data_IF_787190928216
#
_entry.id   IF_787190928216
#
_cell.length_a   1.000
_cell.length_b   1.000
_cell.length_c   1.000
_cell.angle_alpha   90.00
_cell.angle_beta   90.00
_cell.angle_gamma   90.00
#
_symmetry.space_group_name_H-M   'P 1'
#
loop_
_entity.id
_entity.type
_entity.pdbx_description
1 polymer ?
#
# COMPACT_ATOMS: atom_id res chain seq x y z
N UNK A 1 -1.21 -34.35 -23.57
CA UNK A 1 -0.75 -32.82 -22.95
C UNK A 1 0.01 -33.51 -21.59
N UNK A 2 1.19 -32.70 -21.41
CA UNK A 2 2.48 -33.22 -20.87
C UNK A 2 2.37 -33.12 -19.54
N UNK A 3 2.95 -33.72 -18.37
CA UNK A 3 3.03 -33.47 -16.93
C UNK A 3 4.37 -32.14 -16.42
N UNK A 4 5.18 -32.39 -17.39
CA UNK A 4 5.76 -30.80 -17.57
C UNK A 4 5.90 -29.85 -17.73
N UNK A 5 4.40 -29.69 -18.74
CA UNK A 5 3.83 -28.81 -19.16
C UNK A 5 2.70 -27.84 -18.25
N UNK A 6 2.52 -28.65 -17.23
CA UNK A 6 1.37 -28.41 -15.67
C UNK A 6 2.17 -28.17 -14.94
N UNK A 7 3.35 -28.39 -14.39
CA UNK A 7 4.43 -28.06 -14.11
C UNK A 7 5.11 -26.81 -14.44
N UNK A 8 5.01 -26.31 -15.41
CA UNK A 8 5.46 -24.40 -15.41
C UNK A 8 4.70 -23.72 -14.86
N UNK A 9 3.15 -23.93 -14.96
CA UNK A 9 2.20 -23.26 -14.23
C UNK A 9 2.43 -22.70 -13.06
N UNK A 10 3.35 -21.59 -12.68
CA UNK A 10 3.29 -20.61 -11.50
C UNK A 10 2.06 -20.25 -10.65
N UNK A 11 2.21 -21.22 -9.57
CA UNK A 11 1.37 -21.36 -8.74
C UNK A 11 1.49 -20.18 -8.25
N UNK A 12 0.10 -19.44 -8.18
CA UNK A 12 0.18 -17.95 -7.32
C UNK A 12 -0.56 -18.71 -5.67
N UNK A 13 0.23 -17.93 -4.96
CA UNK A 13 0.30 -18.14 -3.25
C UNK A 13 0.19 -17.10 -2.21
N UNK A 14 -0.70 -16.91 -1.59
CA UNK A 14 -0.72 -15.82 -0.39
C UNK A 14 0.11 -16.92 0.16
N UNK A 15 1.28 -16.05 1.51
CA UNK A 15 2.13 -16.01 2.12
C UNK A 15 1.40 -16.40 4.03
N UNK A 16 1.54 -16.81 4.74
CA UNK A 16 0.90 -16.58 5.86
C UNK A 16 1.87 -16.85 6.98
N UNK A 17 3.18 -16.89 6.52
CA UNK A 17 3.94 -16.04 7.88
C UNK A 17 5.28 -15.37 7.03
N UNK A 18 5.92 -14.59 7.71
CA UNK A 18 7.23 -14.07 7.70
C UNK A 18 6.80 -14.04 5.77
N UNK A 19 6.42 -12.14 5.99
CA UNK A 19 5.89 -11.72 5.03
C UNK A 19 7.30 -10.78 4.13
N UNK A 20 7.59 -10.97 2.55
CA UNK A 20 8.85 -10.29 2.71
C UNK A 20 8.59 -8.75 2.42
N UNK A 21 9.26 -8.18 3.14
CA UNK A 21 9.17 -6.29 3.22
C UNK A 21 10.56 -6.11 2.98
N UNK A 22 9.68 -5.15 1.70
CA UNK A 22 11.12 -3.88 1.35
C UNK A 22 10.81 -2.64 2.24
N UNK A 23 11.83 -2.20 2.83
CA UNK A 23 11.95 -1.49 3.54
C UNK A 23 12.67 -0.45 2.83
N UNK A 24 12.32 0.96 2.81
CA UNK A 24 12.80 2.01 2.79
C UNK A 24 12.74 3.35 3.65
N UNK A 25 14.28 4.32 4.25
CA UNK A 25 13.54 5.52 4.80
C UNK A 25 14.23 6.73 4.26
N UNK A 26 14.16 7.94 5.14
CA UNK A 26 14.40 8.47 4.11
C UNK A 26 14.55 10.17 5.43
N UNK A 27 15.68 10.48 6.13
CA UNK A 27 15.59 11.46 7.06
C UNK A 27 15.60 12.78 6.49
N UNK A 28 13.88 13.47 6.79
CA UNK A 28 13.57 14.83 7.02
C UNK A 28 13.34 15.60 7.84
N UNK A 29 14.13 15.13 9.06
CA UNK A 29 13.91 15.87 10.41
C UNK A 29 13.65 17.72 10.46
N UNK A 30 12.50 17.68 10.95
CA UNK A 30 11.49 18.90 11.06
C UNK A 30 10.14 18.61 11.11
N UNK A 31 9.94 20.01 11.24
CA UNK A 31 8.40 19.98 11.73
C UNK A 31 7.41 20.63 10.84
N UNK A 32 8.09 20.63 9.62
CA UNK A 32 7.00 20.99 8.42
C UNK A 32 6.03 19.37 8.52
N UNK A 33 5.13 19.40 8.63
CA UNK A 33 4.34 17.69 8.69
C UNK A 33 4.08 17.89 7.49
N UNK A 34 3.15 18.91 6.50
CA UNK A 34 3.12 18.63 5.41
C UNK A 34 3.75 18.50 4.22
N UNK A 35 5.14 18.88 4.89
CA UNK A 35 5.94 18.72 3.52
C UNK A 35 6.85 17.02 3.75
N UNK A 36 6.06 16.33 5.08
CA UNK A 36 6.84 15.23 5.18
C UNK A 36 6.21 14.31 4.47
N UNK A 37 4.31 14.77 4.73
CA UNK A 37 3.23 14.10 3.73
C UNK A 37 3.97 14.28 2.54
N UNK A 38 4.09 15.34 1.72
CA UNK A 38 4.14 15.50 0.71
C UNK A 38 5.10 14.33 0.21
N UNK A 39 6.08 13.88 0.63
CA UNK A 39 7.49 13.66 0.48
C UNK A 39 6.79 11.83 0.35
N UNK A 40 6.32 11.37 1.24
CA UNK A 40 5.39 9.95 1.62
C UNK A 40 5.05 9.54 0.50
N UNK A 41 3.53 10.94 0.52
CA UNK A 41 2.50 10.32 -1.05
C UNK A 41 3.42 10.48 -2.33
N UNK A 42 4.29 11.33 -2.08
CA UNK A 42 5.41 11.31 -3.41
C UNK A 42 6.29 9.70 -3.55
N UNK A 43 6.73 9.33 -2.40
CA UNK A 43 7.08 7.88 -2.30
C UNK A 43 6.31 6.55 -2.94
N UNK A 44 5.13 6.71 -2.32
CA UNK A 44 3.85 6.13 -2.60
C UNK A 44 3.45 5.84 -4.12
N UNK A 45 3.46 6.94 -4.72
CA UNK A 45 3.00 7.05 -6.00
C UNK A 45 4.24 6.85 -7.02
N UNK A 46 5.50 6.75 -6.42
CA UNK A 46 6.81 6.46 -7.43
C UNK A 46 6.84 5.06 -7.40
N UNK A 47 6.21 4.55 -6.02
CA UNK A 47 6.41 3.05 -5.82
C UNK A 47 5.18 2.29 -6.65
N UNK A 48 4.69 2.85 -6.54
CA UNK A 48 2.64 2.77 -7.60
C UNK A 48 3.31 2.42 -8.90
N UNK A 49 3.90 3.40 -9.65
CA UNK A 49 4.06 3.63 -10.84
C UNK A 49 4.27 2.37 -11.40
N UNK A 50 3.20 1.46 -12.23
CA UNK A 50 3.62 -0.11 -13.33
C UNK A 50 3.48 -0.77 -12.16
N UNK A 51 3.21 -0.64 -10.95
CA UNK A 51 2.70 -2.10 -10.11
C UNK A 51 1.65 -1.87 -9.66
N UNK A 52 0.95 -1.02 -9.13
CA UNK A 52 -0.16 -1.35 -8.42
C UNK A 52 -0.64 0.22 -8.39
N UNK A 53 -2.04 0.25 -7.68
CA UNK A 53 -3.07 1.22 -7.64
C UNK A 53 -3.31 1.53 -6.59
N UNK A 54 -2.94 2.03 -5.53
CA UNK A 54 -4.32 2.34 -4.08
C UNK A 54 -5.28 2.82 -4.67
N UNK A 55 -6.37 1.73 -3.62
CA UNK A 55 -7.98 2.41 -3.54
C UNK A 55 -8.23 2.63 -2.50
N UNK A 56 -7.24 2.71 -1.42
CA UNK A 56 -7.89 3.65 -0.03
C UNK A 56 -6.52 3.77 0.38
N UNK A 57 -5.91 4.66 1.72
CA UNK A 57 -5.38 5.11 2.39
C UNK A 57 -6.22 5.50 3.81
N UNK A 58 -5.66 4.66 4.76
CA UNK A 58 -5.75 5.59 6.02
C UNK A 58 -4.89 6.02 6.89
N UNK A 59 -5.00 7.33 7.32
CA UNK A 59 -4.20 8.09 8.20
C UNK A 59 -4.54 7.98 9.66
N UNK A 60 -3.65 7.97 10.38
CA UNK A 60 -3.24 8.45 12.16
C UNK A 60 -3.08 9.60 11.79
N UNK A 61 -3.45 10.85 12.39
CA UNK A 61 -3.28 12.04 13.10
C UNK A 61 -2.95 11.68 14.40
N UNK A 62 -1.81 12.88 14.81
CA UNK A 62 -0.78 12.94 15.90
C UNK A 62 -1.00 14.62 16.07
N UNK A 63 -0.87 14.85 17.46
CA UNK A 63 -0.36 15.93 17.88
C UNK A 63 1.00 15.71 18.33
N UNK A 64 1.95 16.25 17.64
CA UNK A 64 3.38 16.53 17.80
C UNK A 64 3.84 17.41 18.69
N UNK A 65 5.00 17.01 18.92
CA UNK A 65 6.06 17.98 19.69
C UNK A 65 6.22 19.09 19.09
N UNK A 66 6.38 20.62 19.06
CA UNK A 66 6.53 21.55 18.62
C UNK A 66 7.94 21.87 17.63
N UNK A 67 8.95 21.48 18.55
CA UNK A 67 10.15 21.73 18.41
C UNK A 67 11.07 20.34 17.58
N UNK A 68 10.76 19.14 17.64
CA UNK A 68 11.19 17.87 17.30
C UNK A 68 9.97 17.51 15.86
N UNK A 69 9.20 17.52 16.06
CA UNK A 69 7.93 17.08 14.87
C UNK A 69 7.54 15.73 15.28
N UNK A 70 8.24 15.12 16.38
CA UNK A 70 7.79 13.78 17.41
C UNK A 70 6.04 13.51 17.37
N UNK A 71 5.78 12.78 16.99
CA UNK A 71 4.33 12.28 17.00
C UNK A 71 4.05 11.45 18.60
N UNK A 72 2.97 12.22 19.42
CA UNK A 72 2.72 12.03 20.90
C UNK A 72 1.93 11.04 20.95
N UNK A 73 0.67 11.32 20.50
CA UNK A 73 -0.44 10.52 20.66
C UNK A 73 -1.49 10.75 19.16
N UNK A 74 -2.02 9.63 19.79
CA UNK A 74 -2.81 9.55 18.23
C UNK A 74 -4.32 10.58 18.51
N UNK A 75 -4.48 11.84 17.54
CA UNK A 75 -5.31 12.36 17.66
C UNK A 75 -6.72 12.03 17.08
N UNK A 76 -6.68 11.21 15.81
CA UNK A 76 -7.74 10.76 15.14
C UNK A 76 -7.03 9.56 13.93
N UNK A 77 -8.20 8.88 13.43
CA UNK A 77 -7.98 7.83 12.64
C UNK A 77 -8.77 8.37 11.42
N UNK A 78 -8.52 8.36 9.95
CA UNK A 78 -9.28 8.64 9.00
C UNK A 78 -8.87 8.09 8.12
N UNK A 79 -9.71 7.81 7.31
CA UNK A 79 -9.78 6.78 5.35
C UNK A 79 -10.34 7.60 4.88
N UNK A 80 -9.34 7.70 3.62
CA UNK A 80 -9.61 8.28 2.35
C UNK A 80 -10.30 6.55 1.27
N UNK A 81 -11.34 6.58 0.66
CA UNK A 81 -11.15 5.16 -0.18
C UNK A 81 -11.76 6.29 -1.87
N UNK A 82 -11.62 5.53 -2.79
CA UNK A 82 -12.31 5.64 -4.03
C UNK A 82 -13.41 5.30 -3.94
N UNK A 83 -14.56 6.29 -4.33
CA UNK A 83 -15.85 6.39 -4.45
C UNK A 83 -16.48 4.84 -5.20
N UNK A 84 -15.98 4.50 -6.28
CA UNK A 84 -16.32 3.21 -7.07
C UNK A 84 -15.07 2.41 -6.89
N UNK A 85 -15.60 1.49 -6.05
CA UNK A 85 -14.90 0.45 -5.58
C UNK A 85 -14.38 -1.02 -6.95
N UNK A 86 -13.71 -1.38 -7.25
CA UNK A 86 -14.26 -2.84 -7.77
C UNK A 86 -14.35 -4.18 -7.35
N UNK A 87 -15.40 -4.34 -8.26
CA UNK A 87 -16.51 -5.79 -7.31
C UNK A 87 -15.75 -6.49 -6.56
N UNK A 88 -16.73 -6.48 -5.45
CA UNK A 88 -16.25 -7.56 -4.38
C UNK A 88 -15.21 -6.97 -3.16
N UNK A 89 -13.90 -5.91 -3.84
CA UNK A 89 -13.55 -5.45 -3.33
C UNK A 89 -14.38 -4.86 -1.98
N UNK A 90 -13.69 -4.90 -0.79
CA UNK A 90 -14.24 -4.51 0.38
C UNK A 90 -12.95 -3.47 1.48
N UNK A 91 -13.18 -1.97 1.79
CA UNK A 91 -12.11 -1.40 2.50
C UNK A 91 -12.74 -2.07 3.52
N UNK A 92 -11.67 -1.75 4.87
CA UNK A 92 -12.07 -2.36 5.80
C UNK A 92 -12.07 -0.92 6.90
N UNK A 93 -12.11 -0.92 8.55
CA UNK A 93 -11.99 -0.46 9.25
C UNK A 93 -10.86 -0.89 10.31
N UNK A 94 -9.19 -0.05 10.07
CA UNK A 94 -8.69 -0.80 10.68
C UNK A 94 -8.53 0.19 11.97
N UNK A 95 -8.76 1.09 12.41
CA UNK A 95 -8.99 0.99 13.72
C UNK A 95 -10.69 2.23 14.11
N UNK A 96 -11.00 1.31 15.52
CA UNK A 96 -12.18 1.87 15.75
C UNK A 96 -12.59 3.35 15.92
N UNK A 97 -13.54 3.93 15.03
CA UNK A 97 -14.03 5.04 15.33
C UNK A 97 -13.05 5.72 14.01
N UNK A 98 -12.69 5.19 12.59
CA UNK A 98 -12.38 5.26 11.67
C UNK A 98 -13.27 6.46 10.88
N UNK A 99 -13.02 7.74 10.92
CA UNK A 99 -13.60 8.35 9.83
C UNK A 99 -13.39 8.24 8.36
N UNK A 100 -14.38 8.19 7.45
CA UNK A 100 -14.12 7.55 6.09
C UNK A 100 -14.72 9.15 5.51
N UNK A 101 -13.93 9.07 4.57
CA UNK A 101 -14.05 10.02 3.17
C UNK A 101 -14.05 9.35 1.84
N UNK A 102 -14.27 9.93 0.97
CA UNK A 102 -14.41 9.52 -0.29
C UNK A 102 -14.10 10.45 -1.26
N UNK A 103 -13.11 9.82 -2.38
CA UNK A 103 -12.59 10.60 -3.49
C UNK A 103 -13.18 10.05 -4.82
N UNK A 104 -13.40 10.57 -6.21
CA UNK A 104 -13.56 10.11 -7.39
C UNK A 104 -12.22 9.60 -7.87
N UNK A 105 -11.20 9.60 -7.60
CA UNK A 105 -9.88 9.49 -8.30
C UNK A 105 -8.86 9.26 -6.69
N UNK A 106 -7.64 8.06 -6.81
CA UNK A 106 -6.95 7.92 -5.87
C UNK A 106 -5.80 8.45 -6.24
N UNK A 107 -5.44 9.64 -6.60
CA UNK A 107 -4.23 10.57 -6.98
C UNK A 107 -3.21 11.23 -6.04
N UNK A 108 -2.25 11.54 -6.56
CA UNK A 108 -1.10 12.31 -5.62
C UNK A 108 -2.03 13.79 -5.16
N UNK A 109 -2.53 13.92 -5.81
CA UNK A 109 -3.21 15.67 -5.60
C UNK A 109 -4.43 15.25 -4.52
N UNK A 110 -5.43 14.39 -4.58
CA UNK A 110 -6.15 14.60 -3.85
C UNK A 110 -5.90 13.54 -2.71
N UNK A 111 -4.84 12.92 -2.52
CA UNK A 111 -4.30 12.73 -1.00
C UNK A 111 -3.69 13.41 0.05
N UNK A 112 -3.12 13.92 -1.21
CA UNK A 112 -2.08 15.59 -0.53
C UNK A 112 -3.33 16.41 0.41
N UNK A 113 -4.29 17.18 -0.53
CA UNK A 113 -4.71 17.86 -0.60
C UNK A 113 -6.31 16.95 0.64
N UNK A 114 -6.20 15.82 1.06
CA UNK A 114 -7.16 15.46 1.80
C UNK A 114 -6.47 15.31 3.38
N UNK A 115 -4.84 15.27 3.55
CA UNK A 115 -4.15 15.44 4.66
C UNK A 115 -3.93 16.54 5.17
N UNK A 116 -4.10 17.48 3.75
CA UNK A 116 -3.75 18.70 4.07
C UNK A 116 -5.03 19.37 4.81
N UNK A 117 -6.11 19.16 4.77
CA UNK A 117 -7.63 19.60 4.94
C UNK A 117 -7.48 18.91 6.54
N UNK A 118 -6.85 17.65 6.91
CA UNK A 118 -7.07 16.85 8.14
C UNK A 118 -6.27 17.90 9.00
N UNK A 119 -5.11 18.05 8.74
CA UNK A 119 -4.22 18.59 9.57
C UNK A 119 -4.69 20.02 9.60
N UNK A 120 -4.98 21.03 8.77
CA UNK A 120 -5.29 22.37 8.97
C UNK A 120 -6.85 22.01 10.22
N UNK A 121 -7.53 21.15 10.45
CA UNK A 121 -9.13 21.19 10.77
C UNK A 121 -8.62 20.76 12.11
N UNK A 122 -7.18 19.78 12.56
CA UNK A 122 -7.08 19.25 13.39
C UNK A 122 -6.36 20.24 14.66
N UNK A 123 -6.91 19.67 16.00
CA UNK A 123 -6.66 20.95 17.02
C UNK A 123 -5.58 20.06 18.68
N UNK A 124 -5.03 20.42 18.66
CA UNK A 124 -3.97 20.15 19.84
C UNK A 124 -4.16 21.07 20.80
N UNK A 125 -4.01 20.33 22.01
CA UNK A 125 -4.69 20.87 23.47
C UNK A 125 -3.79 21.99 23.99
N UNK A 126 -1.57 21.68 23.98
CA UNK A 126 -0.35 22.12 23.95
C UNK A 126 0.15 23.46 23.28
N UNK A 127 0.30 24.11 24.15
CA UNK A 127 1.20 25.22 23.25
C UNK A 127 2.35 25.05 22.18
N UNK A 128 2.72 23.50 22.74
CA UNK A 128 4.27 23.40 22.70
C UNK A 128 3.92 21.96 21.53
N UNK A 129 1.99 22.25 21.12
CA UNK A 129 2.25 21.00 20.08
C UNK A 129 1.33 21.66 18.99
N UNK A 130 2.18 21.20 18.17
CA UNK A 130 1.41 21.00 16.57
C UNK A 130 0.75 19.61 15.75
N UNK A 131 -0.22 20.10 15.08
CA UNK A 131 -0.96 19.30 13.87
C UNK A 131 0.00 18.09 13.41
N UNK A 132 0.10 16.94 13.27
CA UNK A 132 1.01 16.24 12.78
C UNK A 132 -0.16 15.00 12.15
N UNK A 133 0.78 13.90 11.73
CA UNK A 133 0.11 12.51 11.25
C UNK A 133 1.31 11.62 11.85
N UNK A 134 1.52 10.44 11.86
CA UNK A 134 2.25 9.37 12.41
C UNK A 134 2.12 7.83 11.46
N UNK A 135 1.63 7.78 10.70
CA UNK A 135 1.37 6.53 9.80
C UNK A 135 0.53 7.24 8.34
N UNK A 136 0.75 6.45 7.50
CA UNK A 136 -0.08 6.38 6.69
C UNK A 136 -0.17 5.04 6.13
N UNK A 137 -1.43 4.23 6.16
CA UNK A 137 -1.53 2.77 5.91
C UNK A 137 -2.78 2.60 4.49
N UNK A 138 -1.52 1.99 3.24
CA UNK A 138 -2.91 1.85 2.01
C UNK A 138 -2.93 -0.01 2.22
N UNK A 139 -4.43 0.19 2.68
CA UNK A 139 -4.74 -1.49 2.91
C UNK A 139 -5.50 -2.08 1.65
N UNK A 140 -5.64 -1.39 0.96
CA UNK A 140 -6.64 -1.98 -0.55
C UNK A 140 -5.75 -1.45 -1.85
N UNK A 141 -5.39 -2.01 -2.80
CA UNK A 141 -4.89 -1.92 -3.71
C UNK A 141 -5.44 -3.09 -5.12
N UNK A 142 -5.37 -2.34 -6.11
CA UNK A 142 -5.26 -3.09 -7.64
C UNK A 142 -4.01 -3.20 -8.27
N UNK A 143 -3.37 -4.20 -8.14
CA UNK A 143 -2.23 -4.87 -8.80
C UNK A 143 -2.49 -5.61 -10.00
N UNK A 144 -0.90 -4.88 -10.86
CA UNK A 144 -0.91 -5.46 -12.17
C UNK A 144 -0.25 -7.00 -12.20
N UNK A 145 -0.98 -7.55 -12.80
CA UNK A 145 -0.45 -8.75 -13.27
C UNK A 145 0.82 -9.15 -14.02
N UNK A 146 1.90 -9.60 -13.60
CA UNK A 146 2.63 -9.48 -14.86
C UNK A 146 2.24 -11.20 -16.07
N UNK A 147 2.77 -10.50 -17.01
CA UNK A 147 2.63 -10.69 -18.49
C UNK A 147 2.35 -12.92 -18.23
N UNK A 148 3.40 -13.15 -17.30
CA UNK A 148 3.87 -14.39 -17.41
C UNK A 148 2.75 -15.40 -16.20
N UNK A 149 1.71 -14.66 -15.72
CA UNK A 149 0.82 -14.39 -14.69
C UNK A 149 -0.54 -14.41 -15.45
N UNK A 150 -0.69 -14.01 -16.47
CA UNK A 150 -1.77 -14.08 -17.52
C UNK A 150 -2.58 -15.32 -17.87
N UNK A 151 -1.23 -16.28 -18.13
CA UNK A 151 -2.06 -17.65 -18.64
C UNK A 151 -2.68 -18.62 -17.62
N UNK A 152 -2.61 -18.08 -16.35
CA UNK A 152 -3.08 -18.73 -15.23
C UNK A 152 -4.25 -18.04 -15.28
N UNK A 153 -4.97 -17.37 -15.63
CA UNK A 153 -6.05 -16.58 -15.70
C UNK A 153 -7.30 -17.04 -16.82
N UNK A 154 -8.13 -18.09 -15.64
CA UNK A 154 -9.50 -18.94 -16.62
C UNK A 154 -10.69 -18.07 -16.04
N UNK A 155 -11.56 -17.84 -17.25
CA UNK A 155 -13.12 -17.48 -17.16
C UNK A 155 -12.68 -16.37 -16.35
N UNK A 156 -12.09 -15.37 -16.79
CA UNK A 156 -11.81 -13.99 -15.75
C UNK A 156 -11.33 -14.15 -14.65
N UNK A 157 -11.12 -15.17 -13.93
CA UNK A 157 -10.17 -14.76 -12.27
C UNK A 157 -9.18 -15.56 -12.09
N UNK A 158 -8.37 -15.39 -11.23
CA UNK A 158 -6.99 -15.92 -11.04
C UNK A 158 -7.42 -17.33 -9.59
N UNK A 159 -6.86 -17.89 -9.83
CA UNK A 159 -6.99 -18.88 -8.57
C UNK A 159 -5.44 -18.94 -7.79
N UNK A 160 -5.77 -18.49 -6.62
CA UNK A 160 -4.62 -18.06 -5.80
C UNK A 160 -4.83 -19.14 -4.30
N UNK A 161 -3.75 -19.85 -4.08
CA UNK A 161 -3.70 -20.93 -3.17
C UNK A 161 -3.31 -20.55 -2.13
N UNK A 162 -3.90 -20.96 -1.18
CA UNK A 162 -4.41 -20.09 0.29
C UNK A 162 -4.71 -21.43 1.83
N UNK A 163 -2.83 -21.64 2.32
CA UNK A 163 -3.17 -22.80 3.26
C UNK A 163 -3.94 -24.00 2.33
N UNK A 164 -4.75 -24.63 2.95
CA UNK A 164 -5.29 -25.89 2.36
C UNK A 164 -6.43 -25.62 1.06
N UNK A 165 -6.46 -24.21 0.83
CA UNK A 165 -7.82 -23.89 -0.02
C UNK A 165 -7.19 -22.94 -1.00
N UNK A 166 -8.04 -22.42 -1.77
CA UNK A 166 -8.26 -21.97 -2.99
C UNK A 166 -9.29 -20.55 -2.86
N UNK A 167 -8.65 -19.04 -3.25
CA UNK A 167 -9.45 -18.39 -3.45
C UNK A 167 -9.10 -17.81 -4.81
N UNK A 168 -10.50 -17.27 -5.45
CA UNK A 168 -10.53 -16.98 -6.70
C UNK A 168 -11.07 -15.13 -6.70
N UNK A 169 -9.93 -14.66 -7.29
CA UNK A 169 -9.79 -13.16 -7.91
C UNK A 169 -9.96 -12.87 -9.02
N UNK A 170 -10.82 -11.90 -9.07
CA UNK A 170 -11.65 -11.01 -10.43
C UNK A 170 -10.75 -10.66 -10.70
N UNK A 171 -10.21 -11.01 -12.04
CA UNK A 171 -9.51 -10.17 -13.25
C UNK A 171 -9.87 -9.13 -13.66
N UNK A 172 -9.64 -7.81 -13.95
CA UNK A 172 -9.91 -6.68 -14.21
C UNK A 172 -8.89 -6.54 -15.93
N UNK A 173 -9.47 -6.40 -16.74
CA UNK A 173 -8.85 -5.48 -18.02
C UNK A 173 -8.64 -4.21 -17.87
N UNK A 174 -7.88 -3.51 -18.14
CA UNK A 174 -7.78 -2.34 -17.93
C UNK A 174 -6.70 -1.76 -18.21
N UNK A 175 -6.64 -0.75 -19.10
CA UNK A 175 -5.23 0.03 -19.46
C UNK A 175 -4.78 -1.03 -20.47
N UNK A 176 -4.99 -1.93 -21.19
CA UNK A 176 -3.90 -2.83 -21.72
C UNK A 176 -3.34 -3.47 -20.79
N UNK A 177 -3.78 -4.14 -19.69
CA UNK A 177 -3.23 -4.69 -18.61
C UNK A 177 -4.56 -5.43 -18.06
N UNK A 178 -3.89 -6.42 -17.31
CA UNK A 178 -4.69 -7.32 -16.37
C UNK A 178 -4.60 -6.98 -15.07
N UNK A 179 -5.60 -6.96 -14.40
CA UNK A 179 -5.21 -6.48 -12.94
C UNK A 179 -6.21 -7.29 -12.21
N UNK A 180 -5.33 -7.26 -10.70
CA UNK A 180 -6.77 -7.74 -9.52
C UNK A 180 -6.60 -7.29 -8.31
N UNK A 181 -7.78 -7.13 -7.50
CA UNK A 181 -7.79 -6.36 -6.74
C UNK A 181 -7.69 -6.60 -5.08
N UNK A 182 -7.35 -6.51 -3.98
CA UNK A 182 -7.63 -6.90 -2.86
C UNK A 182 -7.75 -5.93 -1.67
N UNK A 183 -8.16 -5.42 -0.69
CA UNK A 183 -8.71 -7.42 -0.04
C UNK A 183 -10.69 -7.56 -0.54
N UNK A 184 -10.62 -8.83 -0.52
CA UNK A 184 -12.06 -9.10 -0.69
C UNK A 184 -13.03 -8.96 0.41
N UNK A 185 -14.33 -8.89 0.33
CA UNK A 185 -15.29 -8.95 1.60
C UNK A 185 -15.72 -10.83 2.21
N UNK A 186 -15.31 -11.10 1.10
CA UNK A 186 -15.62 -12.51 1.90
C UNK A 186 -14.51 -13.37 1.99
N UNK A 187 -13.65 -13.64 1.33
CA UNK A 187 -12.54 -14.74 0.91
C UNK A 187 -10.69 -14.56 1.31
N UNK A 188 -10.57 -12.81 1.66
CA UNK A 188 -9.47 -12.25 1.59
C UNK A 188 -9.44 -10.99 2.38
N UNK A 189 -8.31 -11.29 3.37
CA UNK A 189 -8.57 -10.20 4.63
C UNK A 189 -7.14 -8.92 4.05
N UNK A 190 -6.59 -9.73 3.33
CA UNK A 190 -5.27 -9.05 2.87
C UNK A 190 -5.51 -8.78 1.21
N UNK A 191 -4.92 -7.18 0.68
CA UNK A 191 -4.61 -7.05 -0.44
C UNK A 191 -3.25 -7.87 -0.99
N UNK A 192 -3.26 -8.00 -2.53
CA UNK A 192 -1.99 -8.65 -2.69
C UNK A 192 -1.01 -7.55 -2.65
N UNK A 193 -0.53 -6.51 -2.41
CA UNK A 193 0.43 -5.61 -1.77
C UNK A 193 0.00 -4.47 -0.96
N UNK A 194 0.39 -4.68 0.48
CA UNK A 194 -0.10 -2.88 1.57
C UNK A 194 1.22 -2.66 1.71
N UNK A 195 1.10 -0.72 1.57
CA UNK A 195 2.02 0.28 2.03
C UNK A 195 1.92 0.64 3.29
N UNK A 196 2.90 0.83 4.30
CA UNK A 196 3.14 1.34 5.25
C UNK A 196 4.11 2.54 5.32
N UNK A 197 3.31 3.64 5.96
CA UNK A 197 4.64 4.53 5.73
C UNK A 197 4.27 5.28 7.05
N UNK A 198 5.40 5.50 7.59
CA UNK A 198 5.60 6.14 9.18
C UNK A 198 6.30 7.22 9.18
N UNK A 199 5.85 8.28 9.97
CA UNK A 199 6.54 9.42 10.54
C UNK A 199 6.75 10.19 11.99
N UNK A 200 8.18 9.58 11.85
CA UNK A 200 8.75 9.86 13.65
C UNK A 200 9.58 11.20 13.22
N UNK A 201 8.67 12.56 13.32
CA UNK A 201 9.77 13.60 13.69
C UNK A 201 10.64 14.57 12.21
N UNK A 202 9.64 13.73 11.08
CA UNK A 202 10.19 13.77 9.71
C UNK A 202 11.27 12.42 9.08
N UNK A 203 11.57 11.80 10.46
CA UNK A 203 12.07 10.73 9.57
C UNK A 203 10.95 9.72 9.15
N UNK A 204 11.36 9.24 7.88
CA UNK A 204 10.17 8.79 7.12
C UNK A 204 10.51 7.02 6.60
N UNK A 205 9.66 6.32 7.24
CA UNK A 205 9.93 5.24 6.64
C UNK A 205 9.17 4.06 5.94
N UNK A 206 9.10 3.52 5.03
CA UNK A 206 8.03 2.91 3.88
C UNK A 206 8.35 1.61 3.92
N UNK A 207 7.25 0.70 4.42
CA UNK A 207 7.73 -0.44 4.14
C UNK A 207 6.32 -1.50 3.17
N UNK A 208 6.94 -2.17 2.50
CA UNK A 208 5.84 -2.50 1.58
C UNK A 208 5.85 -4.26 1.18
N UNK A 209 4.73 -4.46 1.91
CA UNK A 209 4.58 -6.15 2.36
C UNK A 209 4.01 -6.82 0.76
N UNK A 210 4.44 -8.07 0.74
CA UNK A 210 4.62 -8.57 -0.56
C UNK A 210 3.29 -9.66 -0.15
N UNK A 211 2.22 -9.68 -0.59
CA UNK A 211 1.77 -10.83 0.42
C UNK A 211 1.18 -12.18 -0.87
N UNK A 212 1.96 -12.38 -2.03
CA UNK A 212 1.15 -13.58 -3.16
C UNK A 212 3.19 -13.55 -3.83
N UNK A 213 2.92 -14.63 -3.82
CA UNK A 213 4.39 -15.23 -4.44
C UNK A 213 4.26 -14.83 -5.70
N UNK A 214 3.84 -14.40 -6.24
CA UNK A 214 4.31 -13.73 -8.14
C UNK A 214 4.90 -12.82 -7.70
N UNK A 215 5.49 -11.65 -6.51
CA UNK A 215 5.69 -10.43 -6.32
C UNK A 215 6.86 -10.72 -4.87
N UNK A 216 6.23 -11.99 -4.09
CA UNK A 216 7.22 -12.18 -3.34
C UNK A 216 8.35 -12.82 -3.33
N UNK A 217 8.12 -13.94 -4.02
CA UNK A 217 9.20 -15.26 -4.36
C UNK A 217 10.33 -14.76 -5.18
N UNK A 218 11.55 -14.63 -4.84
CA UNK A 218 13.03 -14.52 -5.87
C UNK A 218 12.64 -14.29 -7.22
N UNK A 219 12.26 -15.67 -7.74
CA UNK A 219 11.82 -15.90 -9.38
C UNK A 219 10.58 -15.87 -9.75
N UNK A 220 9.98 -14.77 -8.95
CA UNK A 220 8.14 -14.51 -8.84
C UNK A 220 8.21 -13.45 -10.24
N UNK A 221 7.63 -13.73 -11.33
CA UNK A 221 7.65 -13.07 -12.18
C UNK A 221 6.94 -11.72 -12.14
N UNK A 222 6.75 -11.39 -10.96
CA UNK A 222 6.69 -9.99 -10.56
C UNK A 222 7.78 -8.90 -9.90
N UNK A 223 8.64 -10.28 -9.65
CA UNK A 223 9.92 -9.61 -8.70
C UNK A 223 10.76 -8.38 -9.16
N UNK A 224 10.92 -8.42 -10.76
CA UNK A 224 11.51 -7.24 -11.50
C UNK A 224 11.32 -5.86 -11.24
N UNK A 225 9.36 -6.15 -11.32
CA UNK A 225 8.92 -4.43 -11.64
C UNK A 225 8.99 -4.08 -10.15
N UNK A 226 8.95 -5.07 -9.18
CA UNK A 226 8.77 -4.65 -7.98
C UNK A 226 10.04 -3.58 -7.60
N UNK A 227 11.24 -4.78 -7.77
CA UNK A 227 12.48 -4.11 -7.74
C UNK A 227 13.21 -2.82 -8.42
N UNK A 228 12.13 -2.73 -9.58
CA UNK A 228 12.33 -1.33 -10.14
C UNK A 228 12.20 -0.05 -9.76
N UNK A 229 10.49 -0.72 -9.42
CA UNK A 229 10.39 0.41 -8.63
C UNK A 229 11.20 1.03 -7.22
N UNK A 230 11.64 0.19 -6.20
CA UNK A 230 12.24 0.33 -5.65
C UNK A 230 13.68 1.10 -5.98
N UNK A 231 13.82 0.57 -7.31
CA UNK A 231 15.44 1.73 -7.77
C UNK A 231 14.76 2.77 -7.85
N UNK A 232 14.08 3.56 -8.13
CA UNK A 232 13.27 4.77 -8.40
C UNK A 232 13.17 5.51 -6.90
N UNK A 233 12.93 5.13 -6.25
CA UNK A 233 13.11 5.36 -4.57
C UNK A 233 14.09 5.81 -4.38
N UNK A 234 15.26 4.96 -4.82
CA UNK A 234 16.43 5.00 -4.34
C UNK A 234 17.33 6.59 -5.41
N UNK A 235 16.88 7.04 -6.31
CA UNK A 235 16.91 8.43 -7.12
C UNK A 235 16.44 9.01 -6.46
N UNK A 236 15.35 8.98 -5.22
CA UNK A 236 15.04 10.03 -4.90
C UNK A 236 15.69 10.52 -3.75
N UNK A 237 16.64 9.73 -3.09
CA UNK A 237 17.20 9.48 -1.87
C UNK A 237 16.81 9.00 -0.78
N UNK A 238 16.09 8.12 -1.04
CA UNK A 238 15.90 7.03 0.20
C UNK A 238 16.94 6.02 -0.03
N UNK A 239 17.21 5.39 1.24
CA UNK A 239 18.10 4.44 1.44
C UNK A 239 17.11 3.43 1.59
N UNK A 240 17.46 1.92 0.93
CA UNK A 240 16.51 0.84 0.82
C UNK A 240 17.28 0.04 0.72
N UNK A 241 16.45 -1.12 2.30
CA UNK A 241 16.75 -2.19 2.44
C UNK A 241 15.97 -3.66 2.08
N UNK A 242 16.66 -4.72 2.32
CA UNK A 242 15.61 -5.68 1.97
C UNK A 242 16.04 -6.85 3.61
N UNK A 243 14.72 -6.27 3.83
CA UNK A 243 14.62 -7.52 5.56
C UNK A 243 14.01 -9.09 4.71
N UNK A 244 15.20 -9.70 5.25
CA UNK A 244 14.75 -11.24 4.75
C UNK A 244 13.65 -11.76 5.71
N UNK A 245 12.68 -11.33 5.98
CA UNK A 245 11.93 -12.12 6.92
C UNK A 245 12.49 -14.02 7.22
#
# INVERSE_FOLDING_TARGET
>A
MDEAVRAAMSEVRIRTGGRPVLHAELDRSGTDQLGAAATAIGALFTLADGVFAPLSADVVLACCDAATGYPLEPAGYHQLRVADLPPLVATRELWTGTREERCERFDRESVLGWIGGLLAAQRCAGEDLLPGWSQLFVQATRVRLPAGVADSVHDGELVVSYGNGTIRYPVEDAAEALWVAGPLATNSETAPMEVEIGNEGGFLSLDLSLNWSTWADADGPGRAGVEAAFARLTDLGWDVSRELA
#
